data_IF_469284370191
#
_entry.id   IF_469284370191
#
_cell.length_a   1.000
_cell.length_b   1.000
_cell.length_c   1.000
_cell.angle_alpha   90.00
_cell.angle_beta   90.00
_cell.angle_gamma   90.00
#
_symmetry.space_group_name_H-M   'P 1'
#
loop_
_entity.id
_entity.type
_entity.pdbx_description
1 polymer ?
#
# COMPACT_ATOMS: atom_id res chain seq x y z
N UNK A 1 -17.43 -4.01 -2.14
CA UNK A 1 -17.13 -4.85 -2.01
C UNK A 1 -17.52 -4.51 -3.68
N UNK A 2 -16.24 -5.11 -4.45
CA UNK A 2 -16.08 -4.78 -6.19
C UNK A 2 -17.06 -6.04 -7.09
N UNK A 3 -18.17 -5.81 -7.22
CA UNK A 3 -18.40 -6.95 -8.11
C UNK A 3 -17.38 -7.58 -9.35
N UNK A 4 -17.70 -8.88 -9.19
CA UNK A 4 -16.60 -9.58 -10.56
C UNK A 4 -15.42 -8.77 -10.17
N UNK A 5 -14.66 -8.23 -9.28
CA UNK A 5 -13.62 -7.94 -8.68
C UNK A 5 -12.76 -9.50 -9.19
N UNK A 6 -11.80 -9.11 -10.57
CA UNK A 6 -10.55 -10.62 -10.43
C UNK A 6 -9.53 -10.37 -9.51
N UNK A 7 -9.35 -9.36 -8.58
CA UNK A 7 -8.60 -9.34 -7.25
C UNK A 7 -8.92 -10.42 -6.33
N UNK A 8 -7.44 -10.83 -6.11
CA UNK A 8 -8.05 -11.80 -4.66
C UNK A 8 -7.53 -11.07 -3.44
N UNK A 9 -8.20 -10.73 -2.48
CA UNK A 9 -8.15 -9.72 -1.38
C UNK A 9 -7.39 -8.34 -1.78
N UNK A 10 -8.37 -7.66 -2.47
CA UNK A 10 -7.87 -6.50 -3.04
C UNK A 10 -8.34 -5.14 -1.71
N UNK A 11 -8.77 -5.32 -0.55
CA UNK A 11 -9.09 -4.99 0.57
C UNK A 11 -8.27 -5.29 1.71
N UNK A 12 -7.34 -6.43 1.67
CA UNK A 12 -6.24 -6.74 2.17
C UNK A 12 -6.97 -7.15 4.02
N UNK A 13 -8.12 -8.13 3.62
CA UNK A 13 -8.49 -8.60 4.80
C UNK A 13 -8.45 -9.61 5.39
N UNK A 14 -7.26 -10.52 4.46
CA UNK A 14 -6.31 -11.79 4.95
C UNK A 14 -4.94 -11.38 4.66
N UNK A 15 -4.54 -12.16 5.72
CA UNK A 15 -4.94 -12.57 6.84
C UNK A 15 -5.54 -11.76 7.94
N UNK A 16 -6.68 -12.15 8.86
CA UNK A 16 -6.83 -11.49 9.96
C UNK A 16 -6.27 -10.75 10.68
N UNK A 17 -5.88 -9.70 10.82
CA UNK A 17 -4.68 -9.75 11.99
C UNK A 17 -5.28 -9.79 13.55
N UNK A 18 -6.30 -9.48 13.53
CA UNK A 18 -6.97 -9.97 14.85
C UNK A 18 -6.85 -11.30 15.62
N UNK A 19 -6.74 -11.85 14.42
CA UNK A 19 -6.37 -13.54 14.93
C UNK A 19 -4.94 -14.16 15.24
N UNK A 20 -4.31 -13.32 14.81
CA UNK A 20 -3.09 -13.21 15.19
C UNK A 20 -1.84 -12.73 16.00
N UNK A 21 -1.47 -13.50 16.85
CA UNK A 21 -0.63 -13.53 18.19
C UNK A 21 0.35 -12.39 17.86
N UNK A 22 0.42 -11.38 17.97
CA UNK A 22 2.00 -10.31 17.90
C UNK A 22 2.71 -10.86 18.92
N UNK A 23 3.74 -11.75 18.56
CA UNK A 23 4.66 -12.39 18.95
C UNK A 23 5.70 -11.32 20.02
N UNK A 24 5.32 -9.91 19.75
CA UNK A 24 5.42 -9.15 21.60
C UNK A 24 4.52 -8.60 21.64
N UNK A 25 3.30 -9.41 22.63
CA UNK A 25 2.72 -8.63 22.83
C UNK A 25 3.27 -7.30 24.09
N UNK A 26 3.14 -6.19 23.79
CA UNK A 26 3.62 -4.95 24.57
C UNK A 26 2.46 -4.29 25.32
N UNK A 27 2.10 -4.29 26.24
CA UNK A 27 1.16 -3.83 27.25
C UNK A 27 0.99 -2.46 26.85
N UNK A 28 1.97 -1.47 26.44
CA UNK A 28 2.06 -0.61 26.20
C UNK A 28 1.98 0.14 24.80
N UNK A 29 2.05 -0.59 23.96
CA UNK A 29 1.56 -0.77 22.45
C UNK A 29 0.12 -0.83 22.29
N UNK A 30 -0.87 0.38 21.84
CA UNK A 30 -1.78 -0.08 21.67
C UNK A 30 -2.47 -1.29 21.26
N UNK A 31 -3.24 -2.27 22.09
CA UNK A 31 -3.69 -3.02 21.85
C UNK A 31 -5.50 -3.14 21.01
N UNK A 32 -5.19 -1.95 20.21
CA UNK A 32 -6.04 -1.83 19.15
C UNK A 32 -5.68 -2.13 18.08
N UNK A 33 -4.08 -2.04 17.83
CA UNK A 33 -3.50 -1.89 16.30
C UNK A 33 -2.76 -3.50 16.09
N UNK A 34 -3.32 -3.79 14.89
CA UNK A 34 -2.87 -4.97 14.20
C UNK A 34 -2.56 -5.14 12.92
N UNK A 35 -0.95 -5.94 13.28
CA UNK A 35 0.36 -5.10 12.31
C UNK A 35 0.44 -6.85 11.73
N UNK A 36 0.47 -7.32 10.17
CA UNK A 36 1.34 -8.32 10.10
C UNK A 36 1.64 -7.80 8.97
N UNK A 37 2.96 -8.87 8.89
CA UNK A 37 4.04 -8.56 8.37
C UNK A 37 4.20 -9.97 8.03
N UNK A 38 4.69 -10.37 5.86
CA UNK A 38 4.85 -11.49 5.74
C UNK A 38 5.42 -10.96 4.30
N UNK A 39 6.26 -12.34 3.65
CA UNK A 39 6.67 -12.08 2.32
C UNK A 39 5.48 -11.89 1.06
N UNK A 40 4.44 -12.47 1.72
CA UNK A 40 2.89 -13.01 1.04
C UNK A 40 1.49 -12.33 1.89
N UNK A 41 0.53 -11.83 1.23
CA UNK A 41 -0.65 -12.54 1.73
C UNK A 41 -1.38 -13.00 0.85
N UNK A 42 -2.67 -13.75 1.31
CA UNK A 42 -3.37 -14.07 -0.02
C UNK A 42 -3.61 -13.41 -1.15
N UNK A 43 -3.24 -13.77 -2.68
CA UNK A 43 -3.46 -13.11 -3.47
C UNK A 43 -2.14 -12.02 -4.03
N UNK A 44 -1.37 -11.62 -2.92
CA UNK A 44 -0.09 -10.50 -2.84
C UNK A 44 0.65 -10.91 -2.68
N UNK A 45 1.91 -10.97 -3.18
CA UNK A 45 3.51 -11.01 -2.72
C UNK A 45 4.16 -9.67 -3.12
N UNK A 46 5.69 -9.63 -2.31
CA UNK A 46 7.06 -9.15 -2.95
C UNK A 46 7.79 -9.90 -3.52
N UNK A 47 7.47 -11.48 -4.19
CA UNK A 47 8.23 -12.16 -4.47
C UNK A 47 7.32 -13.04 -4.82
N UNK A 48 7.24 -13.05 -6.86
CA UNK A 48 6.59 -13.81 -7.63
C UNK A 48 6.73 -15.14 -7.34
N UNK A 49 5.72 -16.33 -7.75
CA UNK A 49 5.80 -17.28 -7.55
C UNK A 49 7.21 -17.91 -8.89
N UNK A 50 7.45 -17.19 -9.63
CA UNK A 50 8.24 -17.61 -10.76
C UNK A 50 10.03 -17.20 -10.04
N UNK A 51 9.82 -16.42 -8.55
CA UNK A 51 11.29 -16.32 -7.95
C UNK A 51 11.62 -14.54 -8.27
N UNK A 52 10.75 -13.95 -9.34
CA UNK A 52 11.18 -12.51 -9.42
C UNK A 52 10.67 -11.75 -8.71
N UNK A 53 11.19 -10.56 -8.30
CA UNK A 53 10.70 -9.84 -6.89
C UNK A 53 9.65 -9.10 -7.88
N UNK A 54 8.71 -8.08 -7.34
CA UNK A 54 7.25 -7.64 -7.80
C UNK A 54 8.26 -5.86 -8.77
N UNK A 55 9.31 -5.71 -7.94
CA UNK A 55 9.91 -4.32 -8.43
C UNK A 55 11.40 -4.78 -8.40
N UNK A 56 12.11 -4.17 -8.99
CA UNK A 56 13.87 -4.40 -8.28
C UNK A 56 14.28 -2.78 -8.53
N UNK A 57 14.23 -2.18 -7.43
CA UNK A 57 15.38 -1.14 -7.11
C UNK A 57 16.28 -1.22 -6.21
N UNK A 58 17.70 -0.68 -6.76
CA UNK A 58 18.40 -0.82 -5.54
C UNK A 58 18.50 -0.28 -4.60
N UNK A 59 17.63 0.27 -4.06
CA UNK A 59 17.19 0.96 -2.76
C UNK A 59 16.15 -0.14 -2.01
N UNK A 60 15.32 -0.78 -2.14
CA UNK A 60 14.34 -1.62 -2.04
C UNK A 60 15.09 -3.07 -1.37
N UNK A 61 14.97 -3.26 -0.12
CA UNK A 61 15.23 -4.79 0.30
C UNK A 61 14.35 -6.10 -0.30
N UNK A 62 14.75 -7.20 1.12
CA UNK A 62 13.99 -8.33 0.66
C UNK A 62 12.30 -7.86 0.81
N UNK A 63 11.53 -6.80 1.03
CA UNK A 63 10.17 -6.45 1.12
C UNK A 63 9.58 -7.07 1.94
N UNK A 64 8.35 -6.83 2.50
CA UNK A 64 7.66 -7.37 3.52
C UNK A 64 6.15 -6.66 2.72
N UNK A 65 5.08 -7.48 2.68
CA UNK A 65 4.00 -7.03 3.07
C UNK A 65 3.76 -6.81 4.47
N UNK A 66 2.90 -5.48 4.73
CA UNK A 66 2.22 -4.84 5.62
C UNK A 66 0.81 -4.50 5.50
N UNK A 67 0.36 -5.28 6.27
CA UNK A 67 -1.22 -5.27 6.40
C UNK A 67 -1.31 -4.55 8.26
N UNK A 68 -2.03 -3.47 8.02
CA UNK A 68 -2.76 -2.49 9.23
C UNK A 68 -4.00 -2.54 9.59
N UNK A 69 -5.03 -3.32 10.73
CA UNK A 69 -5.85 -2.67 11.31
C UNK A 69 -6.29 -1.81 12.16
N UNK A 70 -7.27 -0.39 11.78
CA UNK A 70 -7.29 0.56 12.04
C UNK A 70 -6.43 1.56 12.91
N UNK A 71 -4.86 1.32 12.67
CA UNK A 71 -3.69 1.55 13.13
C UNK A 71 -3.84 2.87 13.52
N UNK A 72 -4.25 3.83 11.95
CA UNK A 72 -2.96 4.90 11.68
C UNK A 72 -4.79 5.53 10.97
N UNK A 73 -5.47 4.99 10.82
CA UNK A 73 -6.74 5.16 9.99
C UNK A 73 -7.67 4.43 9.63
N UNK A 74 -9.19 4.70 9.74
CA UNK A 74 -10.12 3.84 9.32
C UNK A 74 -9.84 3.52 7.77
N UNK A 75 -9.95 2.04 7.70
CA UNK A 75 -9.99 1.48 6.13
C UNK A 75 -11.09 1.92 5.47
N UNK A 76 -11.17 1.97 4.26
CA UNK A 76 -12.48 2.73 3.22
C UNK A 76 -12.81 1.49 3.09
N UNK A 77 -12.64 -0.26 3.39
CA UNK A 77 -13.61 -1.38 3.06
C UNK A 77 -12.69 -1.86 4.10
N UNK A 78 -14.08 -2.82 5.27
CA UNK A 78 -14.24 -3.84 6.03
C UNK A 78 -12.90 -3.54 7.21
N UNK A 79 -12.00 -3.85 7.80
CA UNK A 79 -11.50 -3.52 9.12
C UNK A 79 -9.90 -3.16 8.68
N UNK A 80 -9.38 -3.91 7.29
CA UNK A 80 -7.84 -3.51 7.07
C UNK A 80 -7.30 -2.87 6.07
N UNK A 81 -6.03 -2.58 5.44
CA UNK A 81 -5.27 -1.70 4.77
C UNK A 81 -3.79 -2.60 4.80
N UNK A 82 -3.68 -2.24 3.31
CA UNK A 82 -2.10 -2.58 2.73
C UNK A 82 -1.37 -1.47 3.33
N UNK A 83 0.09 -1.24 3.39
CA UNK A 83 0.66 -0.11 3.97
C UNK A 83 1.86 -0.18 3.04
N UNK A 84 2.23 0.73 2.21
CA UNK A 84 3.69 0.85 1.29
C UNK A 84 4.79 1.48 1.86
N UNK A 85 5.45 0.79 2.64
CA UNK A 85 6.13 1.52 3.11
C UNK A 85 7.72 1.91 2.20
N UNK A 86 7.99 2.60 2.03
CA UNK A 86 9.27 3.32 0.91
C UNK A 86 10.38 2.45 1.53
N UNK A 87 11.18 2.27 2.73
CA UNK A 87 12.50 1.51 2.73
C UNK A 87 12.03 0.34 3.03
N UNK A 88 10.55 -0.45 3.69
CA UNK A 88 10.54 -2.09 3.73
C UNK A 88 9.53 -2.76 2.97
N UNK A 89 8.92 -1.83 2.23
CA UNK A 89 7.39 -2.98 1.88
C UNK A 89 6.98 -2.20 0.61
N UNK A 90 7.74 -1.55 0.12
CA UNK A 90 7.59 -0.50 -1.29
C UNK A 90 7.26 -1.07 -2.87
N UNK A 91 6.81 -2.34 -2.45
CA UNK A 91 5.62 -2.38 -3.99
C UNK A 91 5.01 -4.01 -3.65
N UNK A 92 4.10 -4.14 -3.39
CA UNK A 92 3.21 -5.26 -3.65
C UNK A 92 2.41 -5.76 -5.27
N UNK A 93 2.61 -6.97 -5.13
CA UNK A 93 1.98 -6.91 -6.87
C UNK A 93 1.35 -8.64 -6.90
N UNK A 94 0.20 -8.56 -7.72
CA UNK A 94 -0.30 -9.57 -8.14
C UNK A 94 -0.65 -9.84 -9.37
N UNK A 95 -0.39 -11.55 -9.92
CA UNK A 95 -0.63 -11.84 -11.25
C UNK A 95 -2.03 -12.62 -11.40
N UNK A 96 -2.27 -11.61 -12.42
CA UNK A 96 -4.16 -11.67 -12.83
C UNK A 96 -4.20 -12.40 -14.38
N UNK A 97 -5.27 -13.26 -14.45
CA UNK A 97 -5.69 -14.21 -16.07
C UNK A 97 -6.47 -12.32 -16.35
N UNK A 98 -6.82 -12.10 -17.68
CA UNK A 98 -7.16 -11.51 -18.24
C UNK A 98 -7.61 -12.11 -19.80
N UNK A 99 -8.12 -11.06 -20.85
CA UNK A 99 -8.08 -11.37 -22.06
C UNK A 99 -7.68 -10.56 -22.78
N UNK A 100 -6.21 -10.56 -23.56
CA UNK A 100 -5.71 -10.00 -24.60
C UNK A 100 -6.47 -9.32 -25.28
N UNK A 101 -6.63 -7.91 -25.79
CA UNK A 101 -7.37 -6.93 -25.83
C UNK A 101 -8.46 -6.63 -25.38
N UNK A 102 -9.20 -6.97 -24.39
CA UNK A 102 -10.29 -6.62 -23.63
C UNK A 102 -9.70 -5.35 -22.88
N UNK A 103 -10.73 -4.90 -22.51
CA UNK A 103 -10.82 -3.04 -21.45
C UNK A 103 -10.94 -3.84 -20.17
N UNK A 104 -10.41 -3.15 -19.18
CA UNK A 104 -10.54 -3.55 -17.80
C UNK A 104 -10.32 -2.06 -17.25
N UNK A 105 -11.12 -1.73 -16.27
CA UNK A 105 -11.11 -0.48 -14.99
C UNK A 105 -10.68 -1.27 -13.60
N UNK A 106 -9.20 -0.86 -13.45
CA UNK A 106 -8.54 -0.41 -12.55
C UNK A 106 -8.94 0.56 -11.27
N UNK A 107 -9.69 0.31 -10.10
CA UNK A 107 -9.63 1.35 -9.10
C UNK A 107 -9.25 0.96 -7.99
N UNK A 108 -8.48 2.00 -6.78
CA UNK A 108 -8.38 1.68 -5.38
C UNK A 108 -8.47 3.03 -5.01
N UNK A 109 -7.94 2.48 -3.32
CA UNK A 109 -7.98 3.75 -2.53
C UNK A 109 -6.71 3.98 -2.48
N UNK A 110 -6.43 5.25 -2.45
CA UNK A 110 -5.20 5.86 -1.90
C UNK A 110 -5.11 6.47 -0.37
N UNK A 111 -4.25 6.22 0.23
CA UNK A 111 -4.23 7.16 1.72
C UNK A 111 -2.80 7.76 1.85
N UNK A 112 -2.77 8.97 2.32
CA UNK A 112 -1.01 9.36 2.32
C UNK A 112 -1.21 9.29 4.41
N UNK A 113 0.02 8.40 4.33
CA UNK A 113 0.23 8.35 6.34
C UNK A 113 1.20 9.85 6.33
N UNK A 114 0.37 10.30 7.60
CA UNK A 114 1.27 11.39 7.63
C UNK A 114 1.60 11.03 9.22
N UNK A 115 2.69 10.16 9.38
CA UNK A 115 3.24 9.87 11.47
C UNK A 115 4.41 10.64 11.68
N UNK A 116 4.57 10.64 13.01
CA UNK A 116 5.50 11.85 13.09
C UNK A 116 6.99 10.95 13.55
N UNK A 117 7.69 11.23 12.68
CA UNK A 117 9.10 10.34 12.53
C UNK A 117 9.66 11.06 13.99
N UNK A 118 9.87 10.52 14.62
CA UNK A 118 11.17 11.03 15.30
C UNK A 118 12.42 11.08 15.32
N UNK A 119 13.35 12.72 15.10
CA UNK A 119 14.07 12.90 14.06
C UNK A 119 15.61 12.85 15.01
N UNK A 120 15.48 12.93 16.50
CA UNK A 120 16.43 13.13 17.26
C UNK A 120 16.16 12.76 18.91
N UNK A 121 14.81 12.20 19.24
CA UNK A 121 14.14 12.04 20.79
C UNK A 121 13.95 12.78 21.42
N UNK A 122 14.55 14.08 20.85
CA UNK A 122 14.69 15.29 21.91
C UNK A 122 14.37 16.58 21.14
N UNK A 123 12.58 17.37 21.31
CA UNK A 123 12.42 18.65 20.92
C UNK A 123 11.72 18.33 19.63
N UNK A 124 10.59 18.73 19.57
CA UNK A 124 9.81 18.46 18.50
C UNK A 124 9.44 20.42 18.14
N UNK A 125 9.26 20.73 16.79
CA UNK A 125 8.79 22.11 16.56
C UNK A 125 7.25 21.70 15.63
N UNK A 126 6.47 22.42 15.47
CA UNK A 126 5.48 22.69 14.69
C UNK A 126 5.95 22.92 13.20
N UNK A 127 5.69 21.83 12.46
CA UNK A 127 6.21 22.21 11.13
C UNK A 127 7.12 21.33 10.26
N UNK A 128 7.55 20.25 10.94
CA UNK A 128 8.41 18.76 10.73
C UNK A 128 7.85 17.96 10.17
N UNK A 129 7.69 17.51 8.97
CA UNK A 129 6.56 17.02 7.92
C UNK A 129 7.37 16.21 6.95
N UNK A 130 7.15 14.86 6.55
CA UNK A 130 7.93 13.80 5.34
C UNK A 130 6.49 13.82 4.10
N UNK A 131 7.34 14.49 2.96
CA UNK A 131 6.23 14.05 1.68
C UNK A 131 6.41 13.28 0.93
N UNK A 132 5.70 12.18 0.93
CA UNK A 132 5.62 10.72 -0.20
C UNK A 132 5.07 11.34 -1.59
N UNK A 133 6.00 11.01 -2.52
CA UNK A 133 5.38 10.53 -4.01
C UNK A 133 5.77 8.85 -3.97
N UNK A 134 4.91 8.42 -5.11
CA UNK A 134 4.86 7.55 -5.57
C UNK A 134 4.71 7.31 -6.90
N UNK A 135 6.37 7.56 -7.40
CA UNK A 135 6.61 7.43 -8.51
C UNK A 135 7.44 5.89 -9.06
N UNK A 136 7.02 5.11 -9.50
CA UNK A 136 8.20 4.45 -9.60
C UNK A 136 8.34 4.01 -11.49
N UNK A 137 10.22 4.07 -11.30
CA UNK A 137 10.78 3.05 -13.08
C UNK A 137 11.03 2.10 -12.85
N UNK A 138 10.10 1.05 -12.54
CA UNK A 138 10.06 -0.36 -12.70
C UNK A 138 10.35 -1.06 -13.94
N UNK A 139 11.73 -1.55 -14.27
CA UNK A 139 12.03 -1.79 -15.67
C UNK A 139 11.17 -3.28 -16.23
N UNK A 140 10.31 -3.15 -17.07
CA UNK A 140 9.03 -4.25 -16.75
C UNK A 140 7.79 -4.09 -16.94
N UNK A 141 7.20 -2.97 -16.23
CA UNK A 141 6.03 -2.44 -16.11
C UNK A 141 5.59 -1.14 -17.03
N UNK A 142 4.33 -1.26 -17.28
CA UNK A 142 3.90 -0.20 -17.98
C UNK A 142 3.16 1.12 -16.86
N UNK A 143 3.49 1.88 -16.38
CA UNK A 143 2.86 3.28 -15.77
C UNK A 143 1.56 3.49 -16.30
N UNK A 144 0.95 3.07 -15.35
CA UNK A 144 -0.81 2.96 -15.27
C UNK A 144 -1.31 5.05 -14.78
N UNK A 145 -0.84 5.01 -13.53
CA UNK A 145 -0.73 5.93 -12.98
C UNK A 145 -0.18 6.46 -11.72
N UNK A 146 0.59 7.66 -11.77
CA UNK A 146 1.56 8.57 -11.35
C UNK A 146 0.35 9.12 -9.97
N UNK A 147 0.76 8.80 -8.21
CA UNK A 147 0.23 9.55 -7.66
C UNK A 147 0.79 10.68 -6.50
N UNK A 148 0.73 12.04 -7.14
CA UNK A 148 1.37 12.97 -6.79
C UNK A 148 0.28 13.62 -4.68
N UNK A 149 0.63 13.36 -3.81
CA UNK A 149 0.19 13.75 -2.65
C UNK A 149 0.71 15.26 -2.26
N UNK A 150 1.50 16.04 -2.72
CA UNK A 150 2.46 16.97 -2.34
C UNK A 150 1.23 17.94 -1.73
N UNK A 151 -0.16 18.12 -2.62
CA UNK A 151 -1.07 19.34 -2.63
C UNK A 151 -2.02 18.97 -2.06
N UNK A 152 -2.26 17.65 -0.90
CA UNK A 152 -3.40 16.96 -0.48
C UNK A 152 -3.48 18.31 0.83
N UNK A 153 -4.59 18.33 1.16
CA UNK A 153 -5.12 19.20 2.37
C UNK A 153 -4.89 18.43 3.59
N UNK A 154 -4.09 19.14 4.56
CA UNK A 154 -3.51 18.26 5.90
C UNK A 154 -4.74 19.31 6.85
N UNK A 155 -5.58 18.17 7.73
CA UNK A 155 -6.12 18.81 8.44
C UNK A 155 -5.11 18.31 9.68
N UNK A 156 -5.01 19.90 10.16
CA UNK A 156 -3.95 19.88 11.59
C UNK A 156 -5.21 19.88 12.66
N UNK A 157 -6.46 19.75 12.52
CA UNK A 157 -7.54 19.74 13.82
C UNK A 157 -7.28 19.12 14.80
N UNK A 158 -6.88 18.21 14.49
CA UNK A 158 -6.54 16.85 16.08
C UNK A 158 -5.73 16.63 16.52
N UNK A 159 -4.25 16.65 16.20
CA UNK A 159 -3.25 16.61 16.54
C UNK A 159 -2.68 14.76 15.94
N UNK A 160 -3.85 14.07 15.25
CA UNK A 160 -3.28 13.30 15.11
C UNK A 160 -3.74 12.86 13.84
N UNK A 161 -2.88 13.09 12.32
CA UNK A 161 -2.99 13.49 10.80
C UNK A 161 -4.20 12.44 10.45
N UNK A 162 -5.31 12.19 10.63
CA UNK A 162 -6.07 11.59 10.08
C UNK A 162 -5.71 11.19 7.74
N UNK A 163 -4.96 10.05 7.54
CA UNK A 163 -4.66 10.21 5.81
C UNK A 163 -6.44 10.11 5.31
N UNK A 164 -6.13 11.54 4.18
CA UNK A 164 -7.51 11.71 3.58
C UNK A 164 -7.24 10.31 2.36
N UNK A 165 -8.09 9.40 2.37
CA UNK A 165 -8.42 8.60 1.12
C UNK A 165 -8.98 9.32 -0.24
N UNK A 166 -7.95 9.01 -1.17
CA UNK A 166 -8.97 9.47 -2.45
C UNK A 166 -8.79 7.89 -3.06
N UNK A 167 -10.07 7.88 -3.62
CA UNK A 167 -10.33 7.28 -4.78
C UNK A 167 -9.44 7.31 -6.10
N UNK A 168 -9.02 6.31 -6.87
CA UNK A 168 -8.51 6.32 -7.78
C UNK A 168 -8.82 5.41 -9.25
N UNK A 169 -9.01 5.39 -10.35
CA UNK A 169 -9.66 5.21 -11.43
C UNK A 169 -8.87 4.89 -12.78
N UNK A 170 -8.56 3.77 -13.44
CA UNK A 170 -7.85 3.58 -14.52
C UNK A 170 -8.44 2.83 -15.53
N UNK A 171 -8.50 2.88 -16.71
CA UNK A 171 -8.81 2.00 -17.95
C UNK A 171 -7.71 1.89 -18.58
N UNK A 172 -7.41 0.06 -18.66
CA UNK A 172 -6.23 0.01 -19.85
C UNK A 172 -6.79 -1.11 -20.66
N UNK A 173 -6.64 -1.40 -22.22
CA UNK A 173 -6.44 -2.49 -23.12
C UNK A 173 -5.61 -3.68 -22.54
N UNK A 174 -5.73 -4.84 -22.24
CA UNK A 174 -4.99 -6.10 -21.38
C UNK A 174 -3.26 -6.16 -22.87
N UNK A 175 -2.65 -6.40 -22.29
CA UNK A 175 -1.78 -6.51 -23.91
C UNK A 175 -1.49 -7.93 -23.76
N UNK A 176 -2.10 -8.97 -22.94
CA UNK A 176 -1.63 -10.51 -23.30
C UNK A 176 -2.69 -11.18 -22.38
N UNK A 177 -2.76 -12.27 -22.24
CA UNK A 177 -4.16 -13.09 -21.65
C UNK A 177 -3.47 -13.07 -19.79
N UNK A 178 -2.36 -12.64 -19.36
CA UNK A 178 -1.67 -12.47 -18.14
C UNK A 178 -0.82 -11.43 -17.93
N UNK A 179 -1.47 -10.38 -16.71
CA UNK A 179 -0.93 -9.18 -16.29
C UNK A 179 -0.01 -9.40 -15.05
N UNK A 180 0.77 -8.75 -14.65
CA UNK A 180 1.10 -8.57 -13.46
C UNK A 180 0.89 -7.35 -13.11
N UNK A 181 -0.46 -6.63 -12.06
CA UNK A 181 -0.62 -5.45 -11.24
C UNK A 181 0.41 -5.85 -10.48
N UNK A 182 1.05 -4.62 -9.90
CA UNK A 182 1.94 -3.76 -8.77
C UNK A 182 1.79 -2.49 -8.54
N UNK A 183 1.44 -2.23 -7.21
CA UNK A 183 1.50 -1.06 -6.47
C UNK A 183 3.07 -0.61 -5.81
N UNK A 184 3.39 0.50 -6.05
CA UNK A 184 4.86 0.86 -5.87
C UNK A 184 4.89 2.05 -5.05
N UNK A 185 5.58 1.86 -4.29
CA UNK A 185 6.54 3.28 -3.23
C UNK A 185 7.57 3.87 -4.05
N UNK A 186 7.47 4.51 -4.57
CA UNK A 186 8.67 4.68 -5.80
C UNK A 186 9.56 5.56 -4.98
N UNK A 187 9.56 6.42 -4.23
CA UNK A 187 11.04 7.04 -3.49
C UNK A 187 11.58 6.47 -2.04
N UNK A 188 12.97 6.56 -2.41
CA UNK A 188 14.03 6.51 -1.38
C UNK A 188 13.75 7.09 -0.25
N UNK A 189 13.59 6.98 0.81
CA UNK A 189 13.21 8.11 1.92
C UNK A 189 14.78 8.34 1.93
N UNK A 190 15.29 9.94 2.73
CA UNK A 190 16.09 9.78 3.63
C UNK A 190 16.03 9.61 5.24
N UNK A 191 14.81 9.60 5.41
CA UNK A 191 14.58 9.90 6.75
C UNK A 191 13.17 8.43 7.32
N UNK A 192 13.58 7.77 8.48
CA UNK A 192 12.27 7.07 8.78
C UNK A 192 11.20 7.32 8.34
N UNK A 193 10.55 6.88 7.26
CA UNK A 193 9.34 7.54 6.47
C UNK A 193 8.33 6.30 6.79
N UNK A 194 7.26 7.60 7.29
CA UNK A 194 5.84 6.70 7.38
C UNK A 194 5.24 6.09 5.89
N UNK A 195 4.55 5.06 5.26
CA UNK A 195 3.82 4.50 4.04
C UNK A 195 2.90 5.14 3.53
N UNK A 196 2.75 4.56 2.62
CA UNK A 196 1.36 4.74 1.23
C UNK A 196 0.39 3.44 1.80
N UNK A 197 -1.05 4.26 2.00
CA UNK A 197 -1.87 3.51 2.42
C UNK A 197 -2.52 2.92 1.15
N UNK A 198 -3.10 1.56 0.58
CA UNK A 198 -3.89 1.19 -0.14
C UNK A 198 -5.22 0.21 0.37
N UNK A 199 -5.88 0.74 -0.24
CA UNK A 199 -7.30 -0.43 -0.05
C UNK A 199 -8.37 -0.56 -1.54
N UNK A 200 -9.15 -1.33 -0.82
CA UNK A 200 -10.47 -1.26 -1.62
C UNK A 200 -10.04 -1.71 -3.54
N UNK A 201 -8.91 -2.23 -3.01
CA UNK A 201 -8.58 -2.57 -4.63
C UNK A 201 -9.22 -3.38 -5.49
N UNK A 202 -9.67 -2.99 -7.14
CA UNK A 202 -11.01 -3.83 -7.75
C UNK A 202 -10.62 -3.90 -8.89
N UNK A 203 -10.44 -4.57 -9.81
CA UNK A 203 -10.29 -4.91 -11.44
C UNK A 203 -11.22 -5.56 -12.11
N UNK A 204 -11.69 -4.97 -12.68
CA UNK A 204 -12.89 -5.51 -13.33
C UNK A 204 -12.96 -5.70 -14.90
N UNK A 205 -13.47 -6.19 -15.83
CA UNK A 205 -13.87 -6.27 -17.31
C UNK A 205 -14.81 -5.03 -17.70
N UNK A 206 -14.43 -4.17 -18.35
CA UNK A 206 -15.14 -2.87 -18.75
C UNK A 206 -15.96 -3.14 -19.85
#
# INVERSE_FOLDING_TARGET
MCPGNLLINGGFELPNTEALPTEKYDPNKNSCWGWYYGKSVPGWYVVRPDGQRCVTVDWMGDGVIEVARAALTRPVEGRQYGELLPNATGAYCQDVAVTKGAKYKLSWWYGRLVAKAPTDGKNFKKGDMTVFWTSADAAGFKLLQTMNTRDWPMDNSTGIYQPIWKEYKVEFTAPEDKITLAFINGIRSSVCACGSLIDAICLQKA
#
